data_IF_611798049476
#
_entry.id   IF_611798049476
#
_cell.length_a   1.000
_cell.length_b   1.000
_cell.length_c   1.000
_cell.angle_alpha   90.00
_cell.angle_beta   90.00
_cell.angle_gamma   90.00
#
_symmetry.space_group_name_H-M   'P 1'
#
loop_
_entity.id
_entity.type
_entity.pdbx_description
1 polymer ?
#
# COMPACT_ATOMS: atom_id res chain seq x y z
N UNK A 1 3.39 -6.92 5.35
CA UNK A 1 2.25 -5.88 5.67
C UNK A 1 1.23 -6.96 7.15
N UNK A 2 0.98 -5.68 7.78
CA UNK A 2 -0.18 -6.24 8.86
C UNK A 2 -1.88 -6.02 8.71
N UNK A 3 -2.28 -7.06 9.15
CA UNK A 3 -4.18 -6.93 9.14
C UNK A 3 -4.20 -6.91 10.67
N UNK A 4 -5.31 -6.31 11.17
CA UNK A 4 -6.05 -5.88 12.29
C UNK A 4 -7.71 -6.24 11.78
N UNK A 5 -8.66 -6.87 13.17
CA UNK A 5 -9.64 -6.61 12.99
C UNK A 5 -10.29 -6.29 14.45
N UNK A 6 -10.83 -4.81 13.85
CA UNK A 6 -10.96 -4.13 15.39
C UNK A 6 -12.69 -4.26 15.85
N UNK A 7 -12.94 -3.85 16.97
CA UNK A 7 -14.40 -4.26 17.35
C UNK A 7 -14.66 -3.81 17.02
N UNK A 8 -15.21 -3.32 16.12
CA UNK A 8 -16.36 -2.87 15.09
C UNK A 8 -16.41 -4.09 14.17
N UNK A 9 -15.76 -5.10 13.87
CA UNK A 9 -15.80 -6.02 12.51
C UNK A 9 -14.73 -5.34 11.57
N UNK A 10 -14.57 -4.19 11.65
CA UNK A 10 -13.71 -3.44 10.28
C UNK A 10 -12.32 -4.38 10.78
N UNK A 11 -11.92 -4.55 9.20
CA UNK A 11 -10.23 -4.75 8.98
C UNK A 11 -9.73 -3.34 8.48
N UNK A 12 -8.37 -3.58 9.35
CA UNK A 12 -7.54 -2.49 9.09
C UNK A 12 -6.13 -3.40 8.15
N UNK A 13 -5.63 -2.90 7.64
CA UNK A 13 -4.60 -3.27 6.85
C UNK A 13 -3.35 -2.06 6.95
N UNK A 14 -2.18 -2.14 7.05
CA UNK A 14 -0.54 -1.53 6.96
C UNK A 14 0.24 -1.97 6.30
N UNK A 15 1.02 -1.43 5.28
CA UNK A 15 1.70 -1.73 4.51
C UNK A 15 3.39 -1.24 5.49
N UNK A 16 3.61 -1.97 5.99
CA UNK A 16 5.06 -1.38 7.20
C UNK A 16 6.01 -1.18 6.24
N UNK A 17 6.65 -1.02 5.18
CA UNK A 17 7.42 -0.46 4.34
C UNK A 17 6.90 1.03 3.84
N UNK A 18 6.11 1.31 3.74
CA UNK A 18 5.41 2.60 2.88
C UNK A 18 4.63 3.02 4.07
N UNK A 19 5.09 4.56 4.86
CA UNK A 19 4.75 5.36 5.61
C UNK A 19 3.58 5.87 5.08
N UNK A 20 2.30 6.06 5.72
CA UNK A 20 0.52 6.61 5.01
C UNK A 20 0.20 4.94 4.55
N UNK A 21 0.93 4.27 4.62
CA UNK A 21 -0.19 2.97 3.64
C UNK A 21 -0.69 2.42 3.87
N UNK A 22 -1.99 2.83 4.64
CA UNK A 22 -3.08 2.08 5.96
C UNK A 22 -4.19 2.53 4.93
N UNK A 23 -4.94 1.16 5.64
CA UNK A 23 -6.40 1.55 4.68
C UNK A 23 -7.56 0.31 5.90
N UNK A 24 -9.21 1.04 5.80
CA UNK A 24 -9.48 -0.16 6.33
C UNK A 24 -10.56 -0.64 5.19
N UNK A 25 -11.08 -1.47 5.61
CA UNK A 25 -12.07 -2.24 4.52
C UNK A 25 -13.64 -2.97 5.58
N UNK A 26 -14.78 -3.48 4.79
CA UNK A 26 -15.52 -4.25 5.89
C UNK A 26 -14.96 -5.76 5.81
N UNK A 27 -14.26 -5.76 4.90
CA UNK A 27 -13.71 -7.37 4.76
C UNK A 27 -12.02 -7.41 4.77
N UNK A 28 -11.59 -8.41 5.28
CA UNK A 28 -10.07 -9.11 5.32
C UNK A 28 -9.16 -8.55 3.81
N UNK A 29 -10.17 -8.95 2.70
CA UNK A 29 -9.50 -8.40 1.42
C UNK A 29 -9.53 -7.58 0.91
N UNK A 30 -10.69 -6.77 1.33
CA UNK A 30 -11.06 -5.13 1.01
C UNK A 30 -9.90 -4.21 1.73
N UNK A 31 -9.60 -4.42 2.96
CA UNK A 31 -8.20 -3.16 3.37
C UNK A 31 -7.37 -3.45 2.47
N UNK A 32 -7.05 -4.76 2.43
CA UNK A 32 -5.75 -5.25 2.12
C UNK A 32 -5.76 -4.34 0.63
N UNK A 33 -6.41 -4.75 -0.29
CA UNK A 33 -6.45 -4.00 -1.56
C UNK A 33 -6.10 -2.38 -1.48
N UNK A 34 -7.17 -2.01 -0.39
CA UNK A 34 -7.06 -0.67 -0.21
C UNK A 34 -5.72 0.35 0.57
N UNK A 35 -4.81 -0.97 1.37
CA UNK A 35 -3.76 -0.43 1.31
C UNK A 35 -2.73 -0.56 0.42
N UNK A 36 -2.80 -1.83 -0.14
CA UNK A 36 -2.13 -1.86 -1.41
C UNK A 36 -2.37 -0.40 -2.67
N UNK A 37 -3.34 0.09 -2.69
CA UNK A 37 -3.38 1.31 -3.81
C UNK A 37 -2.80 2.59 -2.99
N UNK A 38 -3.12 2.72 -1.67
CA UNK A 38 -2.34 3.55 -0.88
C UNK A 38 -1.00 3.49 -1.41
N UNK A 39 -0.48 2.51 -0.86
CA UNK A 39 0.94 2.10 -1.08
C UNK A 39 1.77 2.57 -2.67
N UNK A 40 0.99 1.75 -3.82
CA UNK A 40 1.77 2.83 -4.79
C UNK A 40 0.90 4.15 -5.08
N UNK A 41 0.43 4.73 -4.38
CA UNK A 41 0.43 6.15 -4.39
C UNK A 41 1.25 6.91 -4.53
N UNK A 42 1.92 6.59 -2.45
CA UNK A 42 2.60 6.72 -2.27
C UNK A 42 4.18 7.33 -2.77
N UNK A 43 4.11 5.45 -3.79
CA UNK A 43 5.73 5.17 -4.26
C UNK A 43 5.58 6.46 -5.83
N UNK A 44 4.52 6.47 -6.02
CA UNK A 44 4.09 7.13 -7.30
C UNK A 44 4.46 8.74 -6.82
N UNK A 45 3.87 9.34 -5.66
CA UNK A 45 3.80 10.68 -5.63
C UNK A 45 5.58 11.10 -5.38
N UNK A 46 5.95 9.83 -4.61
CA UNK A 46 7.62 9.73 -4.50
C UNK A 46 8.81 9.85 -5.51
N UNK A 47 7.84 9.25 -6.64
CA UNK A 47 8.94 9.43 -7.71
C UNK A 47 8.69 10.71 -8.61
N UNK A 48 7.49 11.00 -8.63
CA UNK A 48 7.09 12.70 -9.02
C UNK A 48 7.92 13.62 -8.54
N UNK A 49 8.27 13.43 -7.32
CA UNK A 49 9.01 14.18 -6.70
C UNK A 49 10.43 13.96 -6.92
N UNK A 50 10.77 12.35 -7.55
CA UNK A 50 12.76 12.87 -7.63
C UNK A 50 12.83 12.30 -6.54
N UNK A 51 12.07 11.32 -5.61
CA UNK A 51 12.70 10.74 -4.69
C UNK A 51 13.10 9.44 -4.92
N UNK A 52 14.22 8.85 -4.05
CA UNK A 52 14.95 7.37 -4.38
C UNK A 52 13.76 6.36 -3.69
N UNK A 53 13.02 5.76 -4.73
CA UNK A 53 12.11 5.00 -4.26
C UNK A 53 12.44 3.46 -4.07
N UNK A 54 12.99 2.69 -3.00
CA UNK A 54 14.16 1.21 -3.00
C UNK A 54 12.59 0.23 -3.52
N UNK A 55 13.16 -0.47 -4.33
CA UNK A 55 12.38 -1.61 -4.79
C UNK A 55 11.70 -2.00 -5.36
N UNK A 56 11.65 -0.66 -6.49
CA UNK A 56 10.42 -0.83 -7.45
C UNK A 56 10.65 -1.53 -8.83
N UNK A 57 12.48 -2.26 -9.03
CA UNK A 57 12.85 -2.56 -9.89
C UNK A 57 12.01 -3.66 -10.25
N UNK A 58 11.01 -4.88 -9.98
CA UNK A 58 10.09 -5.64 -10.00
C UNK A 58 8.70 -5.26 -10.16
N UNK A 59 8.71 -3.99 -10.32
CA UNK A 59 6.96 -3.85 -10.69
C UNK A 59 6.65 -2.92 -11.93
N UNK A 60 7.82 -2.39 -12.46
CA UNK A 60 7.10 -2.59 -13.77
C UNK A 60 8.33 -2.90 -14.80
N UNK A 61 7.68 -4.08 -16.02
CA UNK A 61 8.65 -3.76 -16.90
C UNK A 61 8.09 -3.48 -17.98
N UNK A 62 9.77 -2.84 -18.39
CA UNK A 62 9.68 -1.72 -19.96
C UNK A 62 9.85 -3.04 -20.81
N UNK A 63 8.94 -3.28 -21.74
CA UNK A 63 8.61 -3.79 -23.19
C UNK A 63 9.87 -2.78 -23.73
N UNK A 64 11.14 -3.23 -24.28
CA UNK A 64 11.65 -2.75 -25.48
C UNK A 64 11.26 -2.60 -26.52
#
# INVERSE_FOLDING_TARGET
METEQEANSRWLAEVLKVAGALAYGATRPQAIASAQARALRALAERLEQGEVVPDLAGVFSIAA
#
